data_IF_401886768442
#
_entry.id   IF_401886768442
#
_cell.length_a   1.000
_cell.length_b   1.000
_cell.length_c   1.000
_cell.angle_alpha   90.00
_cell.angle_beta   90.00
_cell.angle_gamma   90.00
#
_symmetry.space_group_name_H-M   'P 1'
#
loop_
_entity.id
_entity.type
_entity.pdbx_description
1 polymer ?
#
# COMPACT_ATOMS: atom_id res chain seq x y z
N UNK A 1 33.27 2.61 -4.37
CA UNK A 1 31.49 2.00 -3.51
C UNK A 1 30.59 2.18 -5.56
N UNK A 2 30.17 1.30 -5.96
CA UNK A 2 28.97 1.93 -6.51
C UNK A 2 27.94 2.52 -6.24
N UNK A 3 27.55 3.65 -6.62
CA UNK A 3 26.79 4.69 -6.39
C UNK A 3 25.19 4.34 -6.96
N UNK A 4 24.34 3.71 -5.88
CA UNK A 4 22.98 3.66 -6.40
C UNK A 4 21.76 4.71 -5.77
N UNK A 5 20.96 4.82 -7.12
CA UNK A 5 20.30 6.05 -6.66
C UNK A 5 18.84 5.68 -7.30
N UNK A 6 17.55 6.26 -6.72
CA UNK A 6 16.46 6.30 -7.09
C UNK A 6 16.09 7.61 -7.79
N UNK A 7 15.64 7.35 -8.81
CA UNK A 7 14.83 8.41 -9.59
C UNK A 7 13.65 8.66 -9.55
N UNK A 8 12.13 9.44 -10.24
CA UNK A 8 11.15 8.95 -10.52
C UNK A 8 11.38 8.67 -12.12
N UNK A 9 10.49 7.57 -12.12
CA UNK A 9 9.93 6.81 -13.60
C UNK A 9 9.04 7.55 -14.44
N UNK A 10 9.63 7.51 -15.79
CA UNK A 10 8.61 8.09 -16.66
C UNK A 10 8.65 7.38 -17.38
N UNK A 11 7.36 7.31 -18.49
CA UNK A 11 6.63 6.54 -19.41
C UNK A 11 7.93 5.80 -20.55
N UNK A 12 8.80 6.85 -20.57
CA UNK A 12 9.79 6.16 -21.22
C UNK A 12 10.63 4.93 -20.43
N UNK A 13 11.05 4.91 -19.48
CA UNK A 13 11.19 3.57 -18.50
C UNK A 13 10.38 2.80 -18.84
N UNK A 14 9.13 2.76 -18.95
CA UNK A 14 7.79 0.93 -18.70
C UNK A 14 8.30 -0.01 -19.22
N UNK A 15 8.73 0.21 -20.69
CA UNK A 15 9.46 -1.02 -21.45
C UNK A 15 10.39 -1.72 -20.40
N UNK A 16 11.19 -0.91 -20.54
CA UNK A 16 12.51 -1.83 -19.43
C UNK A 16 12.65 -1.77 -18.12
N UNK A 17 11.71 -1.11 -17.26
CA UNK A 17 11.41 -1.75 -15.98
C UNK A 17 10.34 -2.89 -16.06
N UNK A 18 9.33 -2.98 -16.98
CA UNK A 18 8.59 -3.93 -17.03
C UNK A 18 10.14 -5.47 -17.68
N UNK A 19 10.46 -5.39 -18.20
CA UNK A 19 11.61 -6.27 -18.71
C UNK A 19 12.15 -6.74 -17.73
N UNK A 20 12.88 -5.53 -16.79
CA UNK A 20 13.78 -6.13 -15.13
C UNK A 20 12.47 -6.77 -14.12
N UNK A 21 11.03 -6.16 -14.20
CA UNK A 21 10.33 -6.86 -13.36
C UNK A 21 9.78 -8.22 -13.77
N UNK A 22 9.41 -8.68 -14.60
CA UNK A 22 9.39 -9.47 -15.54
C UNK A 22 10.43 -11.30 -15.19
N UNK A 23 11.33 -10.65 -15.45
CA UNK A 23 12.81 -11.32 -15.59
C UNK A 23 12.72 -11.88 -13.95
N UNK A 24 12.60 -10.57 -12.98
CA UNK A 24 12.79 -11.14 -11.51
C UNK A 24 11.81 -11.84 -10.94
N UNK A 25 10.22 -11.65 -11.47
CA UNK A 25 9.38 -12.40 -10.67
C UNK A 25 9.20 -13.97 -11.56
N UNK A 26 9.61 -13.61 -12.47
CA UNK A 26 10.07 -15.19 -13.22
C UNK A 26 10.60 -16.12 -12.83
N UNK A 27 12.11 -15.59 -12.64
CA UNK A 27 13.32 -16.15 -11.32
C UNK A 27 12.63 -16.32 -10.33
N UNK A 28 11.95 -15.59 -9.46
CA UNK A 28 11.55 -15.97 -8.37
C UNK A 28 10.45 -17.01 -8.51
N UNK A 29 9.57 -17.06 -9.49
CA UNK A 29 8.16 -18.20 -9.62
C UNK A 29 8.76 -19.62 -9.86
N UNK A 30 10.19 -19.65 -10.76
CA UNK A 30 10.90 -21.07 -10.79
C UNK A 30 11.92 -21.37 -9.35
N UNK A 31 12.18 -20.65 -9.21
CA UNK A 31 12.51 -20.71 -7.48
C UNK A 31 11.70 -21.47 -6.50
N UNK A 32 10.53 -20.66 -6.01
CA UNK A 32 9.55 -20.71 -5.13
C UNK A 32 8.53 -21.82 -5.24
N UNK A 33 8.15 -21.99 -6.89
CA UNK A 33 6.88 -22.78 -7.55
C UNK A 33 7.86 -24.08 -7.49
N UNK A 34 8.79 -24.32 -8.33
CA UNK A 34 9.56 -25.68 -8.78
C UNK A 34 9.05 -25.99 -10.09
N UNK A 35 8.35 -25.36 -10.97
CA UNK A 35 8.35 -25.48 -11.88
C UNK A 35 6.75 -25.94 -12.22
N UNK A 36 5.81 -25.91 -10.97
CA UNK A 36 4.51 -26.29 -11.30
C UNK A 36 3.59 -25.02 -12.17
N UNK A 37 3.55 -24.90 -12.86
CA UNK A 37 3.14 -24.18 -14.28
C UNK A 37 1.43 -24.01 -13.67
N UNK A 38 0.64 -24.67 -13.33
CA UNK A 38 -0.49 -24.68 -13.24
C UNK A 38 -0.76 -24.00 -11.49
N UNK A 39 0.09 -23.18 -11.14
CA UNK A 39 -0.01 -22.51 -9.24
C UNK A 39 0.17 -21.22 -9.81
N UNK A 40 -1.09 -20.37 -9.88
CA UNK A 40 -0.85 -19.14 -9.59
C UNK A 40 -1.13 -18.52 -8.25
N UNK A 41 0.21 -18.23 -8.18
CA UNK A 41 0.82 -17.66 -6.57
C UNK A 41 0.86 -15.73 -7.43
N UNK A 42 -0.40 -15.17 -6.71
CA UNK A 42 -0.43 -13.63 -6.88
C UNK A 42 0.69 -12.72 -6.41
N UNK A 43 1.27 -13.37 -5.14
CA UNK A 43 2.30 -12.82 -4.37
C UNK A 43 3.92 -12.83 -5.19
N UNK A 44 3.68 -13.88 -5.54
CA UNK A 44 5.53 -13.83 -6.12
C UNK A 44 4.61 -13.64 -8.11
N UNK A 45 3.60 -13.74 -8.51
CA UNK A 45 3.98 -13.30 -9.43
C UNK A 45 2.12 -12.30 -9.88
N UNK A 46 2.33 -11.05 -9.42
CA UNK A 46 1.63 -10.23 -9.11
C UNK A 46 0.58 -9.72 -10.55
N UNK A 47 -0.82 -9.77 -10.59
CA UNK A 47 -1.56 -9.59 -12.08
C UNK A 47 -0.86 -8.12 -12.35
N UNK A 48 -0.31 -8.41 -13.67
CA UNK A 48 -0.19 -7.12 -14.59
C UNK A 48 1.35 -7.03 -14.68
N UNK A 49 2.25 -8.47 -14.06
CA UNK A 49 3.81 -7.51 -13.71
C UNK A 49 4.40 -8.07 -15.30
N UNK A 50 4.25 -8.37 -15.77
CA UNK A 50 4.59 -8.78 -17.54
C UNK A 50 3.88 -7.95 -18.60
N UNK A 51 3.30 -6.30 -17.96
CA UNK A 51 2.08 -6.06 -18.90
C UNK A 51 3.10 -4.42 -18.81
N UNK A 52 3.53 -3.94 -19.78
CA UNK A 52 4.07 -2.39 -20.04
C UNK A 52 2.94 -1.48 -19.86
N UNK A 53 1.79 -1.88 -20.27
CA UNK A 53 0.52 -1.01 -19.79
C UNK A 53 0.27 -1.08 -18.63
N UNK A 54 0.49 -2.13 -17.48
CA UNK A 54 0.50 -1.64 -16.32
C UNK A 54 1.46 -0.95 -15.59
N UNK A 55 2.54 -1.04 -16.08
CA UNK A 55 3.91 -0.33 -15.71
C UNK A 55 3.53 1.11 -16.12
N UNK A 56 3.19 1.46 -17.22
CA UNK A 56 2.87 2.71 -17.77
C UNK A 56 1.82 3.28 -16.67
N UNK A 57 0.73 1.99 -16.39
CA UNK A 57 -0.47 2.88 -15.23
C UNK A 57 0.13 3.37 -13.58
N UNK A 58 0.92 2.75 -13.45
CA UNK A 58 1.79 2.47 -12.38
C UNK A 58 3.02 3.96 -12.34
N UNK A 59 3.30 3.90 -13.59
CA UNK A 59 3.95 5.50 -13.24
C UNK A 59 3.35 6.67 -13.13
N UNK A 60 1.94 6.33 -14.47
CA UNK A 60 1.29 7.44 -14.15
C UNK A 60 0.33 8.61 -12.82
N UNK A 61 -0.16 7.16 -12.58
CA UNK A 61 -1.21 7.05 -10.95
C UNK A 61 -0.32 6.67 -9.57
N UNK A 62 0.69 5.78 -9.46
CA UNK A 62 1.46 5.62 -8.17
C UNK A 62 3.04 6.51 -8.37
N UNK A 63 3.52 6.02 -6.64
CA UNK A 63 4.55 6.87 -6.92
C UNK A 63 6.17 5.72 -7.60
N UNK A 64 6.09 5.78 -8.83
CA UNK A 64 7.03 4.66 -9.37
C UNK A 64 8.91 5.35 -9.89
N UNK A 65 9.46 4.46 -9.03
CA UNK A 65 11.09 5.06 -9.32
C UNK A 65 11.81 3.50 -9.80
N UNK A 66 12.98 4.05 -10.35
CA UNK A 66 13.36 3.03 -11.60
C UNK A 66 15.07 3.67 -10.20
N UNK A 67 15.29 1.79 -10.22
CA UNK A 67 16.80 2.07 -9.28
C UNK A 67 17.76 2.22 -10.84
N UNK A 68 19.13 3.11 -9.94
CA UNK A 68 20.31 3.46 -11.37
C UNK A 68 20.99 2.82 -10.51
N UNK A 69 22.40 2.26 -11.16
CA UNK A 69 23.65 1.72 -11.00
C UNK A 69 24.77 2.35 -12.03
N UNK A 70 25.46 2.77 -12.19
CA UNK A 70 26.46 2.97 -13.07
C UNK A 70 25.51 3.52 -13.93
N UNK A 71 24.74 4.22 -14.35
CA UNK A 71 23.78 4.95 -15.06
C UNK A 71 22.85 3.71 -16.14
N UNK A 72 22.86 2.76 -15.28
CA UNK A 72 21.80 2.04 -16.03
C UNK A 72 20.81 1.81 -14.59
N UNK A 73 19.36 1.20 -15.56
CA UNK A 73 18.55 0.87 -14.89
C UNK A 73 18.82 -1.06 -14.10
N UNK A 74 18.32 -0.99 -13.18
CA UNK A 74 18.56 -2.28 -12.49
C UNK A 74 17.87 -2.54 -11.66
N UNK A 75 16.85 -2.00 -11.78
CA UNK A 75 15.43 -2.29 -11.15
C UNK A 75 14.70 -0.76 -10.74
N UNK A 76 13.22 -1.20 -10.04
CA UNK A 76 12.40 -0.26 -9.83
C UNK A 76 11.79 -0.56 -8.11
N UNK A 77 10.73 0.48 -8.17
CA UNK A 77 10.01 0.62 -7.05
C UNK A 77 8.85 1.27 -7.28
N UNK A 78 7.74 0.92 -6.48
CA UNK A 78 6.06 1.12 -6.48
C UNK A 78 6.04 1.77 -5.85
N UNK A 79 5.23 2.29 -5.06
CA UNK A 79 4.55 2.62 -3.48
C UNK A 79 3.50 3.76 -3.77
N UNK A 80 2.87 3.54 -3.34
CA UNK A 80 1.32 4.09 -2.64
C UNK A 80 1.69 5.37 -1.33
N UNK A 81 1.26 6.52 -1.60
CA UNK A 81 1.20 6.91 -0.47
C UNK A 81 -0.29 7.42 -0.46
N UNK A 82 -0.56 7.55 0.98
CA UNK A 82 -1.91 8.00 1.59
C UNK A 82 -1.51 9.11 2.62
N UNK A 83 -2.31 10.31 2.35
CA UNK A 83 -2.10 11.01 3.27
C UNK A 83 -0.95 11.19 3.26
N UNK A 84 -0.34 11.73 4.68
CA UNK A 84 0.76 12.31 5.58
C UNK A 84 1.88 10.72 5.44
N UNK A 85 1.13 10.29 6.12
CA UNK A 85 2.06 9.35 7.38
C UNK A 85 1.84 7.57 6.65
N UNK A 86 1.09 7.54 5.86
CA UNK A 86 0.97 6.24 5.04
C UNK A 86 1.66 6.05 3.97
N UNK A 87 2.64 4.72 3.49
CA UNK A 87 2.99 4.55 2.43
C UNK A 87 2.85 3.14 2.34
N UNK A 88 2.51 2.60 1.29
CA UNK A 88 2.83 0.66 0.88
C UNK A 88 3.77 0.34 0.02
N UNK A 89 4.67 -0.01 -0.33
CA UNK A 89 5.49 -0.66 -1.42
C UNK A 89 4.83 -1.87 -2.11
N UNK A 90 3.85 -1.37 -3.00
CA UNK A 90 3.10 -2.45 -3.70
C UNK A 90 3.94 -3.37 -4.40
N UNK A 91 5.87 -2.85 -5.27
CA UNK A 91 6.35 -3.73 -6.17
C UNK A 91 8.30 -2.71 -5.32
N UNK A 92 8.96 -3.98 -4.98
CA UNK A 92 10.11 -4.05 -5.27
C UNK A 92 10.88 -4.86 -6.35
N UNK A 93 11.59 -4.59 -7.09
CA UNK A 93 12.31 -5.35 -7.55
C UNK A 93 13.70 -4.94 -8.26
N UNK A 94 14.44 -5.92 -8.50
CA UNK A 94 15.88 -5.79 -8.46
C UNK A 94 16.19 -6.81 -9.96
N UNK A 95 17.17 -6.69 -11.16
CA UNK A 95 17.35 -7.54 -12.07
C UNK A 95 18.00 -8.96 -10.97
N UNK A 96 17.81 -9.94 -11.03
CA UNK A 96 18.74 -10.81 -10.22
C UNK A 96 20.38 -10.95 -10.64
N UNK A 97 20.89 -10.31 -11.47
CA UNK A 97 22.47 -10.43 -11.83
C UNK A 97 23.18 -9.43 -10.86
N UNK A 98 21.64 -8.28 -10.14
CA UNK A 98 22.34 -7.60 -9.09
C UNK A 98 21.89 -7.84 -7.40
N UNK A 99 21.14 -8.75 -7.59
CA UNK A 99 20.65 -9.21 -6.17
C UNK A 99 21.40 -9.86 -5.19
N UNK A 100 21.54 -10.10 -4.17
CA UNK A 100 22.70 -10.65 -2.69
C UNK A 100 23.67 -9.72 -2.42
N UNK A 101 23.65 -8.21 -3.27
CA UNK A 101 24.53 -7.33 -2.88
C UNK A 101 23.94 -6.08 -2.15
N UNK A 102 22.88 -6.31 -1.52
CA UNK A 102 22.32 -5.59 -0.44
C UNK A 102 21.87 -4.25 -1.00
N UNK A 103 21.28 -4.13 -2.32
CA UNK A 103 20.85 -3.60 -3.42
C UNK A 103 19.27 -2.57 -2.45
N UNK A 104 18.47 -3.92 -2.27
CA UNK A 104 17.06 -4.04 -2.37
C UNK A 104 16.78 -2.94 -0.69
N UNK A 105 17.63 -3.37 0.38
CA UNK A 105 18.31 -2.50 1.44
C UNK A 105 18.48 -1.39 1.32
N UNK A 106 19.03 -1.08 0.16
CA UNK A 106 19.39 0.32 0.01
C UNK A 106 18.37 0.92 -0.39
N UNK A 107 17.76 0.79 -1.09
CA UNK A 107 16.35 1.31 -2.32
C UNK A 107 15.36 1.27 -1.03
N UNK A 108 14.96 0.70 -0.15
CA UNK A 108 13.87 1.12 0.84
C UNK A 108 14.74 2.32 1.96
N UNK A 109 15.81 2.52 2.14
CA UNK A 109 16.18 3.38 2.36
C UNK A 109 16.48 4.88 1.86
N UNK A 110 16.27 4.95 0.88
CA UNK A 110 16.05 5.60 -0.43
C UNK A 110 14.41 6.07 -0.75
N UNK A 111 13.91 4.91 -0.56
CA UNK A 111 12.46 5.59 -0.83
C UNK A 111 11.73 6.12 1.12
N UNK A 112 12.27 5.84 2.37
CA UNK A 112 12.24 5.90 3.42
C UNK A 112 12.82 7.42 3.45
N UNK A 113 14.12 7.68 3.10
CA UNK A 113 14.58 9.02 3.17
C UNK A 113 13.87 10.15 1.97
N UNK A 114 13.31 9.98 0.95
CA UNK A 114 12.45 10.57 0.19
C UNK A 114 10.90 10.97 0.81
N UNK A 115 10.35 10.21 1.54
CA UNK A 115 9.05 10.57 1.73
C UNK A 115 9.32 10.47 3.41
N UNK A 116 10.28 11.45 3.63
CA UNK A 116 9.99 11.76 5.38
C UNK A 116 8.70 11.87 6.53
N UNK A 117 8.01 11.86 5.80
CA UNK A 117 6.62 12.69 6.84
C UNK A 117 6.00 10.94 6.98
N UNK A 118 6.56 9.96 6.00
CA UNK A 118 5.63 8.69 6.06
C UNK A 118 6.25 8.28 7.22
N UNK A 119 5.15 7.96 8.37
CA UNK A 119 5.68 6.64 9.58
C UNK A 119 4.99 5.46 9.44
N UNK A 120 4.31 5.19 8.54
CA UNK A 120 3.82 3.83 8.47
C UNK A 120 4.40 3.42 7.18
N UNK A 121 4.86 2.56 7.14
CA UNK A 121 5.49 1.25 5.69
C UNK A 121 4.56 -0.28 5.56
N UNK A 122 4.31 -0.06 4.67
CA UNK A 122 3.47 -1.90 4.44
C UNK A 122 3.44 -2.74 3.80
N UNK A 123 3.58 -3.56 3.25
CA UNK A 123 4.13 -4.73 2.45
C UNK A 123 3.11 -5.93 2.44
N UNK A 124 3.17 -6.63 1.58
CA UNK A 124 2.64 -8.01 1.33
C UNK A 124 3.72 -8.88 0.35
N UNK A 125 4.14 -10.10 0.87
CA UNK A 125 4.88 -10.77 0.71
C UNK A 125 4.02 -12.17 0.44
N UNK A 126 4.42 -13.13 -0.74
CA UNK A 126 4.27 -14.72 0.15
C UNK A 126 4.70 -15.46 0.86
N UNK A 127 3.78 -15.93 1.68
CA UNK A 127 4.68 -17.28 2.75
C UNK A 127 5.86 -18.26 2.27
N UNK A 128 5.75 -18.22 1.00
CA UNK A 128 6.87 -19.51 0.51
C UNK A 128 8.04 -18.57 0.44
N UNK A 129 8.18 -17.07 0.00
CA UNK A 129 9.45 -16.70 -0.06
C UNK A 129 10.11 -16.04 1.35
N UNK A 130 10.68 -16.82 1.42
CA UNK A 130 11.72 -16.93 2.97
C UNK A 130 12.76 -15.98 3.17
N UNK A 131 13.61 -15.85 1.75
CA UNK A 131 14.06 -15.02 1.48
C UNK A 131 13.65 -13.49 1.88
N UNK A 132 12.21 -13.39 1.60
CA UNK A 132 11.85 -11.85 1.63
C UNK A 132 11.49 -11.41 3.07
N UNK A 133 11.20 -12.68 4.00
CA UNK A 133 10.45 -12.76 4.86
C UNK A 133 11.88 -12.26 6.04
N UNK A 134 13.02 -12.45 5.64
CA UNK A 134 14.48 -12.55 6.57
C UNK A 134 14.72 -11.43 6.02
N UNK A 135 14.57 -10.54 4.64
CA UNK A 135 14.76 -9.55 4.35
C UNK A 135 14.02 -8.34 4.82
N UNK A 136 12.74 -8.42 4.72
CA UNK A 136 11.93 -7.62 5.30
C UNK A 136 12.21 -7.40 7.15
N UNK A 137 12.68 -8.57 7.69
CA UNK A 137 12.78 -8.30 9.56
C UNK A 137 13.77 -7.99 9.14
N UNK A 138 15.19 -7.82 8.53
CA UNK A 138 16.07 -7.27 8.65
C UNK A 138 16.17 -5.62 8.61
N UNK A 139 15.48 -5.25 7.72
CA UNK A 139 14.69 -3.89 7.42
C UNK A 139 14.00 -3.43 8.48
N UNK A 140 13.80 -3.90 9.48
CA UNK A 140 12.59 -3.46 10.59
C UNK A 140 11.47 -3.68 10.50
N UNK A 141 10.94 -4.54 9.60
CA UNK A 141 9.44 -4.77 9.34
C UNK A 141 9.06 -5.73 10.17
N UNK A 142 7.81 -5.47 10.85
CA UNK A 142 7.31 -6.26 11.55
C UNK A 142 6.16 -7.28 11.09
N UNK A 143 5.74 -8.32 11.50
CA UNK A 143 4.83 -9.50 10.21
C UNK A 143 3.37 -9.00 11.45
N UNK A 144 2.42 -8.43 11.24
CA UNK A 144 0.75 -8.16 11.68
C UNK A 144 0.44 -9.16 11.35
N UNK A 145 -0.04 -9.84 9.93
CA UNK A 145 -0.51 -10.87 9.25
C UNK A 145 -0.12 -12.50 8.77
N UNK A 146 -0.62 -13.09 8.97
CA UNK A 146 -0.27 -14.62 8.05
C UNK A 146 -1.40 -15.44 7.81
N UNK A 147 -1.40 -15.84 6.50
CA UNK A 147 -2.10 -16.74 5.81
C UNK A 147 -1.13 -17.65 5.65
N UNK A 148 -2.45 -19.07 4.82
CA UNK A 148 -1.23 -20.13 4.12
C UNK A 148 -0.15 -19.51 2.70
N UNK A 149 -0.93 -18.50 2.07
CA UNK A 149 -0.79 -17.48 1.07
C UNK A 149 0.42 -16.43 1.13
N UNK A 150 0.21 -15.43 1.99
CA UNK A 150 0.89 -14.12 2.22
C UNK A 150 1.41 -13.71 3.92
N UNK A 151 2.40 -13.34 3.60
CA UNK A 151 2.41 -12.45 5.04
C UNK A 151 2.67 -11.22 4.62
N UNK A 152 1.66 -10.28 5.94
CA UNK A 152 1.84 -8.68 5.44
C UNK A 152 2.54 -8.02 6.86
N UNK A 153 3.77 -7.65 6.34
CA UNK A 153 4.61 -6.51 7.02
C UNK A 153 4.64 -5.02 7.32
N UNK A 154 4.85 -4.68 8.85
CA UNK A 154 4.22 -3.25 8.85
C UNK A 154 6.23 -2.69 9.31
N UNK A 155 6.43 -1.95 9.00
CA UNK A 155 7.58 -0.68 9.93
C UNK A 155 6.67 0.73 9.84
N UNK A 156 6.90 0.83 11.18
CA UNK A 156 6.91 2.25 11.99
C UNK A 156 7.82 3.12 12.54
N UNK A 157 8.26 4.15 11.66
CA UNK A 157 8.96 5.15 11.88
C UNK A 157 8.45 5.79 13.41
N UNK A 158 9.87 5.98 14.20
CA UNK A 158 9.12 6.33 15.69
C UNK A 158 10.04 7.92 15.71
N UNK A 159 8.78 8.83 14.96
CA UNK A 159 9.71 10.08 15.23
C UNK A 159 8.88 10.82 17.02
N UNK A 160 9.93 10.91 17.50
CA UNK A 160 9.55 11.92 18.35
C UNK A 160 8.49 11.33 19.32
N UNK A 161 8.50 11.24 20.60
CA UNK A 161 6.80 10.92 21.66
C UNK A 161 5.84 11.75 21.46
N UNK A 162 5.33 11.70 20.36
CA UNK A 162 3.27 12.00 20.62
C UNK A 162 2.90 10.78 20.22
N UNK A 163 2.55 10.07 20.83
CA UNK A 163 1.19 9.41 20.49
C UNK A 163 0.03 9.84 20.15
N UNK A 164 0.04 10.02 18.56
CA UNK A 164 -0.91 10.41 17.86
C UNK A 164 -2.40 9.39 18.15
N UNK A 165 -2.99 10.08 17.41
CA UNK A 165 -4.20 9.15 17.58
C UNK A 165 -4.42 7.64 16.40
N UNK A 166 -3.48 7.05 16.83
CA UNK A 166 -3.43 6.15 16.19
C UNK A 166 -4.42 4.66 16.22
N UNK A 167 -5.16 3.98 15.79
CA UNK A 167 -6.00 2.82 16.02
C UNK A 167 -5.63 1.75 15.29
N UNK A 168 -4.46 1.13 15.51
CA UNK A 168 -4.66 -0.18 14.40
C UNK A 168 -5.20 -1.47 14.90
N UNK A 169 -5.23 -2.45 14.15
CA UNK A 169 -5.31 -3.53 14.28
C UNK A 169 -6.41 -4.21 15.16
N UNK A 170 -7.48 -3.28 15.33
CA UNK A 170 -8.76 -3.56 15.33
C UNK A 170 -9.63 -3.81 15.11
N UNK A 171 -10.91 -5.32 16.01
CA UNK A 171 -12.21 -5.11 15.28
C UNK A 171 -13.08 -4.20 15.69
N UNK A 172 -13.56 -3.18 15.33
CA UNK A 172 -14.42 -2.44 15.67
C UNK A 172 -15.65 -2.12 15.13
N UNK A 173 -16.38 -3.50 14.41
CA UNK A 173 -17.26 -3.60 13.60
C UNK A 173 -18.52 -2.99 14.59
N UNK A 174 -19.34 -2.77 13.95
CA UNK A 174 -20.99 -2.37 14.33
C UNK A 174 -20.40 -0.90 15.28
N UNK A 175 -19.24 -0.49 15.08
CA UNK A 175 -18.87 0.89 16.07
C UNK A 175 -20.07 1.98 15.77
N UNK A 176 -20.50 2.45 17.31
CA UNK A 176 -21.08 4.18 17.33
C UNK A 176 -20.58 4.99 17.47
N UNK A 177 -20.25 5.80 16.30
CA UNK A 177 -19.13 7.29 16.41
C UNK A 177 -20.35 8.36 16.55
N UNK A 178 -20.97 8.69 17.54
CA UNK A 178 -21.70 10.32 17.20
C UNK A 178 -21.19 11.64 17.97
N UNK A 179 -21.20 12.83 17.63
CA UNK A 179 -20.65 13.94 17.75
C UNK A 179 -19.23 13.78 18.48
N UNK A 180 -18.08 12.88 17.44
CA UNK A 180 -16.87 12.47 17.86
C UNK A 180 -16.06 13.91 16.71
N UNK A 181 -15.15 14.45 17.26
CA UNK A 181 -13.69 14.90 16.80
C UNK A 181 -13.02 13.89 16.70
N UNK A 182 -12.86 13.37 15.11
CA UNK A 182 -12.01 12.72 14.83
C UNK A 182 -10.77 13.28 13.80
N UNK A 183 -10.66 14.32 14.23
CA UNK A 183 -9.64 15.26 13.64
C UNK A 183 -8.30 14.67 13.56
N UNK A 184 -7.20 14.65 12.62
CA UNK A 184 -6.14 13.99 12.07
C UNK A 184 -6.00 12.71 13.10
N UNK A 185 -6.73 11.86 12.75
CA UNK A 185 -6.78 10.47 13.41
C UNK A 185 -6.30 9.80 12.40
N UNK A 186 -5.50 8.38 12.54
CA UNK A 186 -4.94 7.64 11.84
C UNK A 186 -6.04 5.85 12.36
N UNK A 187 -6.59 5.22 11.30
CA UNK A 187 -6.92 4.27 11.18
C UNK A 187 -6.38 3.26 10.26
N UNK A 188 -5.47 2.17 10.91
CA UNK A 188 -4.92 1.16 10.16
C UNK A 188 -4.61 -0.25 10.60
N UNK A 189 -5.03 -0.78 9.50
CA UNK A 189 -5.75 -1.96 9.48
C UNK A 189 -7.15 -2.52 10.86
N UNK A 190 -8.07 -2.03 10.25
CA UNK A 190 -8.88 -1.56 11.31
C UNK A 190 -10.15 -2.38 10.36
N UNK A 191 -11.35 -3.02 11.36
CA UNK A 191 -12.62 -3.33 11.16
C UNK A 191 -13.35 -2.92 10.96
N UNK A 192 -14.07 -2.01 10.36
CA UNK A 192 -15.07 -0.78 10.61
C UNK A 192 -16.33 -1.43 10.39
N UNK A 193 -16.99 -2.66 9.81
CA UNK A 193 -17.86 -2.78 9.20
C UNK A 193 -19.32 -2.91 10.13
N UNK A 194 -20.02 -2.98 9.24
CA UNK A 194 -21.57 -2.52 9.86
C UNK A 194 -21.30 -1.08 10.52
N UNK A 195 -20.62 0.11 10.95
CA UNK A 195 -20.36 1.04 11.87
C UNK A 195 -21.63 2.31 11.07
N UNK A 196 -21.64 3.27 12.01
CA UNK A 196 -22.04 4.15 12.09
C UNK A 196 -21.63 5.69 12.21
N UNK A 197 -21.50 6.62 11.93
CA UNK A 197 -20.94 7.78 12.39
C UNK A 197 -21.62 8.98 12.02
N UNK A 198 -21.72 9.61 12.82
CA UNK A 198 -22.95 10.91 12.90
C UNK A 198 -22.37 12.16 13.62
N UNK A 199 -22.58 13.19 12.97
CA UNK A 199 -22.39 14.36 13.46
C UNK A 199 -21.30 15.11 13.84
N UNK A 200 -20.32 13.83 13.10
CA UNK A 200 -19.20 13.64 13.58
C UNK A 200 -18.00 14.16 12.52
N UNK A 201 -17.27 15.48 12.96
CA UNK A 201 -15.51 15.91 12.35
C UNK A 201 -14.36 14.76 12.04
N UNK A 202 -14.01 14.34 10.97
CA UNK A 202 -13.34 13.75 10.63
C UNK A 202 -12.14 14.18 9.45
N UNK A 203 -11.95 15.14 9.64
CA UNK A 203 -11.02 16.20 8.87
C UNK A 203 -9.68 15.52 9.12
N UNK A 204 -9.12 15.58 8.10
CA UNK A 204 -7.67 14.87 7.62
C UNK A 204 -7.13 13.98 8.39
N UNK A 205 -8.53 12.85 8.47
CA UNK A 205 -8.26 11.34 9.02
C UNK A 205 -7.51 10.69 8.00
N UNK A 206 -6.90 9.96 8.01
CA UNK A 206 -6.47 8.32 7.18
C UNK A 206 -6.82 7.08 7.87
N UNK A 207 -7.45 6.62 6.78
CA UNK A 207 -7.76 5.42 6.54
C UNK A 207 -6.89 4.62 5.67
N UNK A 208 -6.05 3.44 5.89
CA UNK A 208 -5.93 2.29 5.39
C UNK A 208 -5.63 1.22 5.73
N UNK A 209 -6.12 0.08 4.46
CA UNK A 209 -6.25 -1.21 4.37
C UNK A 209 -7.43 -1.27 5.80
N UNK A 210 -7.95 -0.29 5.43
CA UNK A 210 -9.93 -1.05 6.20
C UNK A 210 -10.56 -1.37 5.44
N UNK A 211 -11.67 -2.02 6.14
CA UNK A 211 -12.83 -2.13 6.01
C UNK A 211 -14.24 -1.78 6.64
N UNK A 212 -14.40 -1.08 5.68
CA UNK A 212 -15.72 -0.09 6.69
C UNK A 212 -17.00 -0.19 5.58
N UNK A 213 -17.30 -1.43 4.52
CA UNK A 213 -18.41 -2.02 3.92
C UNK A 213 -19.42 -2.05 5.02
N UNK A 214 -20.52 -1.32 3.99
CA UNK A 214 -21.87 -1.52 4.50
C UNK A 214 -21.68 -0.50 6.30
N UNK A 215 -21.33 0.52 6.15
CA UNK A 215 -21.64 1.58 7.22
C UNK A 215 -22.44 2.50 6.59
N UNK A 216 -22.10 3.98 7.68
CA UNK A 216 -23.22 4.58 7.44
C UNK A 216 -22.72 5.72 7.92
N UNK A 217 -22.66 6.84 6.72
CA UNK A 217 -21.60 7.83 7.13
C UNK A 217 -23.15 9.30 7.36
N UNK A 218 -23.03 9.78 7.81
CA UNK A 218 -24.29 11.37 8.02
C UNK A 218 -23.72 12.42 9.15
N UNK A 219 -24.18 13.37 7.90
CA UNK A 219 -23.30 14.44 8.43
C UNK A 219 -22.22 14.79 9.12
N UNK A 220 -21.25 13.93 8.23
CA UNK A 220 -20.20 13.99 8.95
C UNK A 220 -19.30 15.14 7.25
N UNK A 221 -17.78 15.86 7.70
CA UNK A 221 -17.69 16.64 7.09
C UNK A 221 -15.68 15.85 6.72
N UNK A 222 -15.87 14.94 5.43
CA UNK A 222 -14.66 14.00 5.20
C UNK A 222 -13.36 15.10 4.92
N UNK A 223 -13.27 16.65 4.90
CA UNK A 223 -12.18 17.47 3.89
C UNK A 223 -10.72 17.01 4.10
N UNK A 224 -9.92 16.89 2.96
CA UNK A 224 -8.62 17.17 3.64
C UNK A 224 -8.09 15.25 3.81
N UNK A 225 -9.31 14.69 3.93
CA UNK A 225 -8.84 13.12 4.66
C UNK A 225 -8.78 12.06 3.25
N UNK A 226 -7.74 11.36 3.50
CA UNK A 226 -7.25 10.55 2.82
C UNK A 226 -7.45 8.95 3.08
N UNK A 227 -7.95 7.94 1.72
CA UNK A 227 -8.06 6.45 1.88
C UNK A 227 -7.93 5.46 0.94
N UNK A 228 -6.85 4.73 1.55
CA UNK A 228 -6.28 3.83 0.82
C UNK A 228 -6.23 2.61 1.06
N UNK A 229 -6.59 1.87 0.16
CA UNK A 229 -7.15 0.43 -0.17
C UNK A 229 -8.20 -0.09 0.92
N UNK A 230 -9.07 0.69 0.94
CA UNK A 230 -10.70 0.68 1.60
C UNK A 230 -11.21 -0.30 0.82
N UNK A 231 -12.05 -0.82 1.65
CA UNK A 231 -13.40 -1.47 1.47
C UNK A 231 -15.66 -0.68 1.71
N UNK A 232 -15.25 0.04 0.41
CA UNK A 232 -16.76 0.61 1.22
C UNK A 232 -17.84 0.11 0.25
N UNK A 233 -17.67 -1.15 0.45
CA UNK A 233 -19.34 -1.63 -0.79
C UNK A 233 -20.26 -1.60 0.32
N UNK A 234 -21.41 -1.30 0.10
CA UNK A 234 -22.76 -1.01 0.40
C UNK A 234 -22.34 -0.11 1.39
N UNK A 235 -21.88 0.96 1.30
CA UNK A 235 -21.83 1.64 2.35
C UNK A 235 -22.71 3.11 2.06
N UNK A 236 -23.61 3.64 2.74
CA UNK A 236 -24.07 4.87 2.77
C UNK A 236 -23.71 6.34 3.06
N UNK A 237 -23.75 7.44 2.39
CA UNK A 237 -23.89 8.99 3.16
C UNK A 237 -24.61 9.73 2.85
N UNK A 238 -24.96 9.91 3.70
CA UNK A 238 -26.11 11.19 3.52
C UNK A 238 -25.37 12.49 4.48
N UNK A 239 -25.53 13.60 3.39
CA UNK A 239 -24.99 14.79 4.07
C UNK A 239 -23.47 15.34 4.30
N UNK A 240 -22.70 14.76 3.57
CA UNK A 240 -21.74 14.82 3.39
C UNK A 240 -20.65 15.75 3.06
N UNK A 241 -19.33 16.10 3.32
CA UNK A 241 -18.65 17.29 2.54
C UNK A 241 -17.29 16.32 2.30
N UNK A 242 -17.15 16.40 1.15
CA UNK A 242 -15.90 15.65 0.43
C UNK A 242 -14.84 16.57 -0.37
N UNK A 243 -14.64 18.22 0.09
CA UNK A 243 -13.59 18.79 -0.31
C UNK A 243 -12.09 18.18 -0.06
N UNK A 244 -11.47 18.22 -1.33
CA UNK A 244 -9.81 17.63 -0.72
C UNK A 244 -10.10 16.09 -0.73
N UNK A 245 -11.16 15.42 -0.86
CA UNK A 245 -10.65 13.73 -0.36
C UNK A 245 -9.66 12.95 -1.24
N UNK A 246 -9.34 11.90 -1.44
CA UNK A 246 -8.62 11.35 -1.89
C UNK A 246 -8.71 10.11 -1.99
N UNK A 247 -9.15 9.31 -2.70
CA UNK A 247 -9.33 8.03 -2.77
C UNK A 247 -8.32 7.10 -3.34
N UNK A 248 -7.72 5.96 -2.98
CA UNK A 248 -6.71 5.17 -3.71
C UNK A 248 -6.75 3.98 -3.42
N UNK A 249 -6.98 3.07 -4.50
CA UNK A 249 -7.39 1.58 -4.36
C UNK A 249 -8.27 1.18 -3.31
N UNK A 250 -9.57 1.82 -3.89
CA UNK A 250 -10.67 1.62 -2.55
C UNK A 250 -11.72 1.20 -3.61
N UNK A 251 -12.22 0.04 -2.88
CA UNK A 251 -13.82 -0.46 -3.53
C UNK A 251 -15.26 0.07 -3.18
N UNK A 252 -15.26 0.99 -3.85
CA UNK A 252 -16.59 1.82 -3.97
C UNK A 252 -17.75 0.65 -3.94
N UNK A 253 -17.61 -0.56 -4.43
CA UNK A 253 -18.43 -1.42 -4.19
C UNK A 253 -19.34 -1.86 -5.81
N UNK A 254 -20.33 -3.21 -6.58
CA UNK A 254 -20.72 -3.30 -7.32
C UNK A 254 -22.08 -3.30 -7.04
N UNK A 255 -22.39 -3.54 -8.53
CA UNK A 255 -24.31 -3.67 -8.75
C UNK A 255 -25.05 -4.70 -7.72
N UNK A 256 -24.35 -5.50 -6.63
CA UNK A 256 -25.37 -5.82 -5.94
C UNK A 256 -25.02 -4.80 -4.00
N UNK A 257 -23.76 -4.53 -4.09
CA UNK A 257 -23.57 -3.69 -2.96
C UNK A 257 -22.77 -2.35 -3.37
N UNK A 258 -23.75 -1.78 -4.18
CA UNK A 258 -22.86 -0.17 -4.39
C UNK A 258 -22.64 0.88 -3.14
N UNK A 259 -21.93 1.26 -3.03
CA UNK A 259 -21.95 2.82 -2.41
C UNK A 259 -23.51 3.75 -2.82
N UNK A 260 -23.49 4.13 -1.91
CA UNK A 260 -25.07 5.41 -2.17
C UNK A 260 -24.51 6.50 -1.33
N UNK A 261 -25.01 7.87 -2.26
CA UNK A 261 -24.88 9.26 -1.66
C UNK A 261 -26.11 9.49 -1.91
N UNK A 262 -26.81 10.29 -0.10
CA UNK A 262 -28.32 10.48 -0.50
C UNK A 262 -28.44 11.77 0.00
N UNK A 263 -28.87 13.04 -0.97
CA UNK A 263 -28.60 14.63 -0.92
C UNK A 263 -29.66 14.48 0.23
#
# INVERSE_FOLDING_TARGET
MKIISIEKATILDAEKLTEIMKKTFDEEAEKWLGGQNDVIEYNIQPPGYSSVEMMKYSIEELDSFKVIMDQKIIGGIIVTISGKSYGRIDRIFVDPVYQGKGIGSHVIKLIEEEYQSIKIWDLETSSRQINNHHFYKKMGYEIIFKSEDEYCYVKRIHVGSVEENLIKNKDMKTGQYENCNLVNTEYYQVNLKNSAFVGSNIMHMNMSNCNVSQSKFRNINFRNSSYADLNLSGSKFNLVTLGGVQFKNTSLGDEKEPILFDN
#
